data_IF_696640546431
#
_entry.id   IF_696640546431
#
_cell.length_a   1.000
_cell.length_b   1.000
_cell.length_c   1.000
_cell.angle_alpha   90.00
_cell.angle_beta   90.00
_cell.angle_gamma   90.00
#
_symmetry.space_group_name_H-M   'P 1'
#
loop_
_entity.id
_entity.type
_entity.pdbx_description
1 polymer ?
#
# COMPACT_ATOMS: atom_id res chain seq x y z
N UNK A 1 -48.59 -25.45 50.90
CA UNK A 1 -48.34 -24.27 50.02
C UNK A 1 -46.67 -23.86 49.72
N UNK A 2 -46.68 -24.22 48.23
CA UNK A 2 -44.79 -23.67 47.84
C UNK A 2 -44.66 -22.33 47.03
N UNK A 3 -43.99 -21.64 47.57
CA UNK A 3 -43.73 -20.80 46.28
C UNK A 3 -42.95 -21.02 45.88
N UNK A 4 -42.68 -20.86 44.28
CA UNK A 4 -41.78 -20.81 43.10
C UNK A 4 -41.11 -20.10 43.34
N UNK A 5 -39.62 -20.22 43.43
CA UNK A 5 -38.69 -18.95 43.06
C UNK A 5 -38.47 -18.89 41.50
N UNK A 6 -38.67 -17.68 41.13
CA UNK A 6 -38.63 -17.09 39.82
C UNK A 6 -36.96 -16.59 39.43
N UNK A 7 -36.23 -17.73 38.96
CA UNK A 7 -35.08 -16.99 38.70
C UNK A 7 -34.74 -16.32 36.99
N UNK A 8 -34.27 -15.33 37.68
CA UNK A 8 -34.17 -13.91 36.66
C UNK A 8 -33.00 -14.50 35.75
N UNK A 9 -33.45 -14.51 34.75
CA UNK A 9 -32.01 -14.59 33.62
C UNK A 9 -31.72 -13.23 33.43
N UNK A 10 -30.38 -13.35 33.62
CA UNK A 10 -29.02 -11.82 33.17
C UNK A 10 -28.70 -12.32 31.50
N UNK A 11 -29.70 -11.45 30.75
CA UNK A 11 -28.92 -11.56 29.44
C UNK A 11 -27.61 -10.32 29.44
N UNK A 12 -26.95 -10.93 29.18
CA UNK A 12 -25.53 -10.11 29.21
C UNK A 12 -26.00 -9.25 27.44
N UNK A 13 -26.49 -8.30 27.44
CA UNK A 13 -26.32 -7.44 26.49
C UNK A 13 -24.99 -6.64 25.86
N UNK A 14 -23.67 -7.56 25.79
CA UNK A 14 -23.01 -7.17 24.83
C UNK A 14 -22.98 -6.37 23.24
N UNK A 15 -23.32 -4.84 23.78
CA UNK A 15 -23.27 -3.99 23.05
C UNK A 15 -22.19 -3.64 22.01
N UNK A 16 -22.42 -4.57 20.85
CA UNK A 16 -21.19 -4.47 19.54
C UNK A 16 -21.69 -2.76 19.39
N UNK A 17 -19.90 -2.02 19.76
CA UNK A 17 -19.45 -0.93 19.29
C UNK A 17 -19.60 -1.11 17.78
N UNK A 18 -20.51 -0.24 17.29
CA UNK A 18 -20.57 -0.18 16.07
C UNK A 18 -19.66 1.16 15.77
N UNK A 19 -18.20 0.81 15.37
CA UNK A 19 -17.19 1.67 14.55
C UNK A 19 -17.77 2.31 13.80
N UNK A 20 -18.86 3.23 14.24
CA UNK A 20 -19.12 4.82 12.97
C UNK A 20 -18.08 4.96 12.13
N UNK A 21 -17.59 4.53 11.14
CA UNK A 21 -16.32 5.22 9.90
C UNK A 21 -17.17 6.29 9.40
N UNK A 22 -17.41 7.64 10.10
CA UNK A 22 -17.53 8.69 9.84
C UNK A 22 -17.08 8.89 8.24
N UNK A 23 -17.93 8.70 6.63
CA UNK A 23 -17.44 8.82 5.60
C UNK A 23 -17.82 10.51 5.54
N UNK A 24 -16.66 11.07 5.31
CA UNK A 24 -16.47 12.75 5.36
C UNK A 24 -17.10 12.85 4.28
N UNK A 25 -18.20 13.09 4.03
CA UNK A 25 -18.78 13.85 2.25
C UNK A 25 -18.23 15.25 2.40
N UNK A 26 -17.62 15.08 1.52
CA UNK A 26 -16.85 16.34 0.83
C UNK A 26 -15.31 16.55 0.72
N UNK A 27 -14.73 15.43 1.35
CA UNK A 27 -13.19 15.56 1.56
C UNK A 27 -12.61 15.12 0.07
N UNK A 28 -11.55 15.61 -0.46
CA UNK A 28 -11.32 15.35 -1.88
C UNK A 28 -9.68 15.56 -1.84
N UNK A 29 -8.68 14.59 -1.96
CA UNK A 29 -7.10 14.81 -1.56
C UNK A 29 -6.55 15.67 -2.11
N UNK A 30 -5.84 16.74 -1.62
CA UNK A 30 -4.97 17.72 -2.77
C UNK A 30 -4.47 16.79 -4.42
N UNK A 31 -3.88 15.95 -3.98
CA UNK A 31 -3.37 15.15 -5.32
C UNK A 31 -4.27 14.61 -6.56
N UNK A 32 -5.40 14.30 -5.59
CA UNK A 32 -6.75 14.05 -6.50
C UNK A 32 -7.10 15.46 -7.21
N UNK A 33 -7.31 16.68 -6.65
CA UNK A 33 -7.07 18.15 -7.22
C UNK A 33 -6.13 18.34 -8.69
N UNK A 34 -4.98 18.15 -7.94
CA UNK A 34 -3.99 18.43 -8.49
C UNK A 34 -4.04 17.26 -10.04
N UNK A 35 -4.03 15.84 -10.33
CA UNK A 35 -4.29 15.29 -11.36
C UNK A 35 -5.72 15.80 -12.12
N UNK A 36 -6.61 16.61 -11.30
CA UNK A 36 -7.82 16.46 -12.40
C UNK A 36 -7.49 18.11 -13.42
N UNK A 37 -6.79 18.99 -12.53
CA UNK A 37 -6.51 20.38 -12.83
C UNK A 37 -5.24 20.86 -13.99
N UNK A 38 -4.13 19.64 -13.30
CA UNK A 38 -2.75 19.94 -13.94
C UNK A 38 -2.55 18.88 -14.78
N UNK A 39 -2.53 17.27 -14.00
CA UNK A 39 -2.12 16.23 -14.29
C UNK A 39 -2.51 15.47 -16.15
N UNK A 40 -3.99 15.36 -16.05
CA UNK A 40 -4.23 15.47 -17.24
C UNK A 40 -4.29 16.26 -18.56
N UNK A 41 -4.26 17.73 -18.51
CA UNK A 41 -3.71 18.20 -19.56
C UNK A 41 -2.69 18.27 -19.63
N UNK A 42 -1.49 17.83 -18.83
CA UNK A 42 -0.38 18.16 -19.24
C UNK A 42 0.29 16.77 -20.15
N UNK A 43 -0.64 15.51 -20.10
CA UNK A 43 -0.56 13.88 -20.55
C UNK A 43 -0.88 14.12 -21.95
N UNK A 44 -2.29 14.92 -21.89
CA UNK A 44 -3.12 15.00 -22.81
C UNK A 44 -2.42 15.62 -24.19
N UNK A 45 -1.11 16.42 -23.88
CA UNK A 45 -1.11 17.52 -24.68
C UNK A 45 0.43 16.39 -25.29
N UNK A 46 1.18 15.59 -24.18
CA UNK A 46 2.42 14.73 -24.26
C UNK A 46 2.05 13.88 -25.24
N UNK A 47 0.72 12.96 -24.90
CA UNK A 47 0.17 11.62 -25.68
C UNK A 47 -0.94 11.90 -26.66
N UNK A 48 -0.87 13.20 -26.86
CA UNK A 48 -2.20 13.52 -27.62
C UNK A 48 -3.36 12.71 -27.67
N UNK A 49 -3.55 11.80 -26.35
CA UNK A 49 -4.92 11.74 -26.30
C UNK A 49 -6.48 12.36 -26.71
N UNK A 50 -7.00 11.57 -27.49
CA UNK A 50 -8.30 11.82 -28.20
C UNK A 50 -9.61 12.41 -27.16
N UNK A 51 -9.39 11.01 -26.18
CA UNK A 51 -10.10 11.46 -24.74
C UNK A 51 -10.05 11.69 -23.57
N UNK A 52 -10.47 12.33 -22.85
CA UNK A 52 -9.58 12.48 -21.39
C UNK A 52 -10.23 10.94 -20.50
N UNK A 53 -10.94 9.70 -20.94
CA UNK A 53 -10.70 8.38 -20.62
C UNK A 53 -9.75 7.71 -20.74
N UNK A 54 -8.73 7.89 -22.02
CA UNK A 54 -7.62 7.19 -21.76
C UNK A 54 -6.35 7.57 -20.99
N UNK A 55 -6.42 9.01 -20.59
CA UNK A 55 -5.33 9.64 -19.45
C UNK A 55 -5.61 8.44 -18.78
N UNK A 56 -4.31 7.89 -18.36
CA UNK A 56 -3.86 7.30 -17.42
C UNK A 56 -3.96 7.79 -16.33
N UNK A 57 -4.48 7.01 -15.04
CA UNK A 57 -4.92 7.02 -13.86
C UNK A 57 -4.26 6.01 -12.67
N UNK A 58 -4.48 6.53 -11.15
CA UNK A 58 -3.85 5.55 -10.58
C UNK A 58 -4.91 5.02 -10.02
N UNK A 59 -4.81 3.42 -10.04
CA UNK A 59 -5.54 2.34 -9.91
C UNK A 59 -5.81 1.81 -8.33
N UNK A 60 -4.91 1.10 -8.34
CA UNK A 60 -4.76 0.92 -6.66
C UNK A 60 -3.01 0.94 -5.97
N UNK A 61 -3.23 1.12 -5.07
CA UNK A 61 -1.97 0.81 -4.08
C UNK A 61 -1.96 -0.24 -3.30
N UNK A 62 -1.03 -1.31 -3.27
CA UNK A 62 -1.51 -2.75 -2.25
C UNK A 62 -0.04 -2.36 -1.59
N UNK A 63 -0.31 -2.94 -0.29
CA UNK A 63 1.12 -2.73 0.54
C UNK A 63 1.01 -4.28 0.94
N UNK A 64 2.12 -5.07 0.87
CA UNK A 64 2.37 -6.34 1.58
C UNK A 64 3.38 -6.50 2.39
N UNK A 65 3.04 -7.17 3.64
CA UNK A 65 4.05 -7.37 4.46
C UNK A 65 4.52 -8.51 4.98
N UNK A 66 5.46 -9.34 4.66
CA UNK A 66 6.14 -10.64 4.77
C UNK A 66 6.99 -10.89 5.99
N UNK A 67 5.76 -11.74 7.06
CA UNK A 67 6.22 -11.93 8.47
C UNK A 67 6.56 -12.99 8.41
N UNK A 68 8.06 -13.69 8.30
CA UNK A 68 8.44 -15.23 8.79
C UNK A 68 8.36 -15.84 9.66
N UNK A 69 8.16 -15.06 10.82
CA UNK A 69 8.36 -15.20 11.95
C UNK A 69 6.73 -15.64 12.38
N UNK A 70 6.08 -15.13 11.61
CA UNK A 70 4.50 -15.67 12.21
C UNK A 70 4.27 -16.67 12.53
N UNK A 71 4.56 -17.61 11.80
CA UNK A 71 4.64 -19.04 12.39
C UNK A 71 5.13 -19.75 13.58
N UNK A 72 5.93 -19.15 14.38
CA UNK A 72 6.59 -19.53 15.47
C UNK A 72 5.98 -18.26 16.60
N UNK A 73 5.87 -17.04 16.46
CA UNK A 73 5.35 -15.99 16.99
C UNK A 73 4.28 -15.07 16.37
N UNK A 74 2.95 -15.52 16.80
CA UNK A 74 2.01 -15.12 16.51
C UNK A 74 1.84 -13.52 16.99
N UNK A 75 2.09 -12.97 17.82
CA UNK A 75 2.54 -12.01 18.41
C UNK A 75 3.08 -10.99 17.03
N UNK A 76 4.03 -11.44 16.58
CA UNK A 76 4.77 -10.96 15.57
C UNK A 76 3.46 -10.03 14.63
N UNK A 77 3.01 -11.17 13.99
CA UNK A 77 2.30 -11.11 13.00
C UNK A 77 0.76 -9.67 13.50
N UNK A 78 0.34 -9.52 14.48
CA UNK A 78 -0.73 -8.88 15.76
C UNK A 78 0.14 -7.57 15.65
N UNK A 79 1.29 -7.37 15.65
CA UNK A 79 2.11 -6.20 15.41
C UNK A 79 2.53 -5.74 13.98
N UNK A 80 2.88 -6.20 13.62
CA UNK A 80 2.50 -6.20 12.07
C UNK A 80 1.20 -5.27 11.09
N UNK A 81 0.15 -6.10 12.05
CA UNK A 81 -1.08 -5.80 11.60
C UNK A 81 -1.21 -4.51 11.82
N UNK A 82 -1.03 -4.10 13.33
CA UNK A 82 -1.35 -2.80 13.66
C UNK A 82 -0.52 -1.89 13.07
N UNK A 83 1.07 -1.80 13.11
CA UNK A 83 1.70 -1.25 12.23
C UNK A 83 1.16 -0.70 11.01
N UNK A 84 0.43 -2.23 10.46
CA UNK A 84 0.20 -1.57 8.58
C UNK A 84 -1.12 -1.10 8.83
N UNK A 85 -2.21 -1.59 10.10
CA UNK A 85 -3.43 -0.44 10.21
C UNK A 85 -2.66 0.98 10.43
N UNK A 86 -1.98 1.12 10.98
CA UNK A 86 -2.01 2.77 11.34
C UNK A 86 -0.83 3.81 10.06
N UNK A 87 -0.26 3.03 8.93
CA UNK A 87 0.33 3.66 8.18
C UNK A 87 -1.18 3.42 7.09
N UNK A 88 -1.86 2.65 6.77
CA UNK A 88 -2.56 2.64 5.60
C UNK A 88 -4.12 3.16 5.92
N UNK A 89 -4.32 3.09 7.62
CA UNK A 89 -5.65 4.17 7.92
C UNK A 89 -6.68 2.79 7.61
N UNK A 90 -6.44 1.28 7.51
CA UNK A 90 -7.36 0.86 6.98
C UNK A 90 -6.99 -0.81 7.77
N UNK A 91 -7.91 -1.73 8.20
CA UNK A 91 -7.20 -2.89 8.82
C UNK A 91 -6.59 -3.78 7.48
N UNK A 92 -5.66 -4.77 7.31
CA UNK A 92 -4.99 -5.61 6.81
C UNK A 92 -5.68 -6.87 6.79
N UNK A 93 -5.42 -7.55 5.67
CA UNK A 93 -5.84 -8.96 5.72
C UNK A 93 -4.86 -9.83 6.02
N UNK A 94 -4.94 -11.01 6.66
CA UNK A 94 -3.86 -11.53 7.00
C UNK A 94 -3.62 -12.46 5.31
N UNK A 95 -2.58 -12.77 4.95
CA UNK A 95 -2.03 -13.73 4.00
C UNK A 95 -1.75 -15.43 4.32
N UNK A 96 -2.05 -16.02 4.26
CA UNK A 96 -1.99 -17.51 4.40
C UNK A 96 -1.41 -17.74 3.38
N UNK A 97 -0.39 -19.25 3.90
CA UNK A 97 0.30 -19.98 3.15
C UNK A 97 -0.97 -20.90 2.03
N UNK A 98 -0.46 -20.87 0.76
CA UNK A 98 -1.46 -21.70 -0.42
C UNK A 98 -0.86 -23.19 -0.33
N UNK A 99 0.55 -23.48 -0.22
CA UNK A 99 1.01 -24.71 -0.19
C UNK A 99 1.74 -25.16 1.14
N UNK A 100 2.36 -26.27 1.26
CA UNK A 100 3.35 -27.03 2.34
C UNK A 100 4.31 -26.56 1.05
N UNK A 101 6.00 -25.97 2.22
CA UNK A 101 6.96 -25.98 2.10
C UNK A 101 7.97 -26.67 3.10
N UNK A 102 8.47 -27.69 3.16
CA UNK A 102 9.27 -28.07 4.72
C UNK A 102 10.18 -27.15 4.40
N UNK A 103 11.78 -26.53 3.23
CA UNK A 103 12.21 -26.01 3.52
C UNK A 103 11.85 -24.97 4.57
N UNK A 104 10.82 -24.44 4.53
CA UNK A 104 10.39 -23.00 5.08
C UNK A 104 9.56 -23.76 5.95
N UNK A 105 9.91 -24.72 6.70
CA UNK A 105 8.49 -25.48 7.61
C UNK A 105 7.22 -24.74 7.67
N UNK A 106 6.40 -24.11 6.69
CA UNK A 106 5.29 -23.85 6.39
C UNK A 106 4.23 -25.00 5.70
N UNK A 107 3.09 -24.92 6.21
CA UNK A 107 1.76 -25.78 5.73
C UNK A 107 1.22 -24.98 5.59
N UNK A 108 -0.08 -25.66 4.95
CA UNK A 108 -1.23 -24.89 3.83
C UNK A 108 -2.12 -24.32 5.40
N UNK A 109 -2.35 -22.95 5.09
CA UNK A 109 -3.44 -22.21 5.96
C UNK A 109 -2.25 -21.85 7.34
N UNK A 110 -1.19 -21.49 7.24
CA UNK A 110 -0.16 -21.11 8.39
C UNK A 110 -0.20 -19.36 7.60
N UNK A 111 -0.23 -18.21 8.89
CA UNK A 111 -0.04 -16.96 8.06
C UNK A 111 1.43 -16.98 7.46
N UNK A 112 1.36 -16.05 6.83
CA UNK A 112 2.89 -16.06 6.05
C UNK A 112 3.22 -14.19 6.53
N UNK A 113 2.17 -13.51 6.48
CA UNK A 113 2.17 -11.69 6.10
C UNK A 113 1.08 -11.34 6.39
N UNK A 114 0.86 -9.92 6.15
CA UNK A 114 -0.46 -9.19 5.55
C UNK A 114 -0.21 -8.33 4.79
N UNK A 115 -1.54 -7.90 4.41
CA UNK A 115 -1.67 -7.01 3.20
C UNK A 115 -2.96 -6.31 3.10
N UNK A 116 -2.63 -4.87 2.90
CA UNK A 116 -3.71 -3.87 2.30
C UNK A 116 -3.78 -3.62 1.19
N UNK A 117 -5.59 -3.06 0.40
CA UNK A 117 -5.20 -2.90 -0.68
C UNK A 117 -5.82 -1.25 -0.73
N UNK A 118 -5.36 -0.46 -1.35
CA UNK A 118 -5.94 0.85 -1.17
C UNK A 118 -6.58 2.02 -2.51
N UNK A 119 -7.65 2.18 -2.26
CA UNK A 119 -8.36 2.99 -3.58
C UNK A 119 -9.26 4.12 -3.22
N UNK A 120 -9.50 4.97 -4.66
CA UNK A 120 -10.23 6.35 -3.92
C UNK A 120 -9.12 6.95 -3.24
N UNK A 121 -9.72 7.95 -2.03
CA UNK A 121 -9.77 8.89 -1.82
C UNK A 121 -8.53 9.02 -0.97
N UNK A 122 -8.19 7.71 0.01
CA UNK A 122 -7.41 6.54 0.89
C UNK A 122 -6.02 6.44 -0.05
N UNK A 123 -6.26 6.44 -1.13
CA UNK A 123 -5.02 5.81 -1.98
C UNK A 123 -4.19 7.15 -2.58
N UNK A 124 -5.17 8.29 -2.49
CA UNK A 124 -4.19 9.45 -2.84
C UNK A 124 -3.83 9.78 -1.60
N UNK A 125 -4.42 10.07 -0.55
CA UNK A 125 -3.41 10.44 1.09
C UNK A 125 -2.49 9.68 1.37
N UNK A 126 -2.56 8.51 1.06
CA UNK A 126 -1.40 7.37 1.56
C UNK A 126 0.10 7.71 0.13
N UNK A 127 -0.54 8.26 -0.82
CA UNK A 127 0.49 8.20 -2.12
C UNK A 127 0.94 9.52 -1.72
N UNK A 128 0.10 10.80 -1.85
CA UNK A 128 1.25 12.16 -1.14
C UNK A 128 1.47 11.97 0.27
N UNK A 129 1.89 10.81 1.46
CA UNK A 129 2.53 10.94 2.08
C UNK A 129 3.82 10.13 2.21
N UNK A 130 3.50 9.17 1.19
CA UNK A 130 4.79 8.01 0.72
C UNK A 130 5.47 9.15 -0.11
N UNK A 131 5.00 10.05 -1.28
CA UNK A 131 6.02 11.14 -1.71
C UNK A 131 6.47 11.96 -0.67
N UNK A 132 5.92 12.83 0.09
CA UNK A 132 6.49 13.65 0.70
C UNK A 132 7.10 13.85 1.80
N UNK A 133 6.63 12.42 3.07
CA UNK A 133 7.22 12.23 3.87
C UNK A 133 8.22 11.06 4.25
N UNK A 134 7.24 9.16 3.86
CA UNK A 134 8.41 8.38 3.45
C UNK A 134 9.29 8.50 2.68
N UNK A 135 9.20 8.66 1.28
CA UNK A 135 10.34 8.15 0.61
C UNK A 135 11.99 9.38 0.91
N UNK A 136 12.00 10.54 1.21
CA UNK A 136 12.67 11.25 1.69
C UNK A 136 13.37 10.74 3.11
N UNK A 137 12.54 10.14 3.84
CA UNK A 137 13.09 9.48 4.97
C UNK A 137 14.14 8.31 4.99
N UNK A 138 13.85 7.50 3.84
CA UNK A 138 14.79 6.72 3.50
C UNK A 138 16.43 6.88 3.32
N UNK A 139 17.12 5.94 3.66
CA UNK A 139 18.39 6.34 4.22
C UNK A 139 19.09 6.18 2.77
N UNK A 140 19.68 6.40 2.56
CA UNK A 140 20.70 6.80 0.98
C UNK A 140 19.97 6.71 -0.28
N UNK A 141 18.46 7.79 0.11
CA UNK A 141 18.02 7.29 -1.50
C UNK A 141 18.24 7.88 -2.21
N UNK A 142 18.47 7.64 -3.34
CA UNK A 142 19.05 8.02 -4.71
C UNK A 142 17.97 7.82 -5.68
N UNK A 143 16.59 7.85 -5.24
CA UNK A 143 15.62 7.67 -6.12
C UNK A 143 15.02 6.31 -6.69
N UNK A 144 13.85 6.03 -7.13
CA UNK A 144 13.71 4.62 -7.46
C UNK A 144 13.67 4.32 -9.41
N UNK A 145 14.12 2.52 -9.33
CA UNK A 145 14.71 3.14 -11.01
C UNK A 145 13.40 2.56 -11.81
N UNK A 146 13.68 3.37 -13.10
CA UNK A 146 12.70 2.52 -14.01
C UNK A 146 12.40 0.91 -14.14
N UNK A 147 13.44 0.51 -14.23
CA UNK A 147 13.73 -1.05 -13.93
C UNK A 147 12.39 -1.86 -13.21
N UNK A 148 11.83 -1.47 -12.32
CA UNK A 148 10.68 -1.62 -11.39
C UNK A 148 9.31 -1.30 -12.40
N UNK A 149 9.32 -0.90 -13.29
CA UNK A 149 7.80 -1.37 -14.08
C UNK A 149 7.93 -2.41 -14.31
N UNK A 150 6.76 -2.98 -14.35
CA UNK A 150 6.20 -4.56 -15.02
C UNK A 150 6.13 -4.43 -16.52
N UNK A 151 5.94 -3.76 -17.27
CA UNK A 151 5.73 -3.58 -18.54
C UNK A 151 4.82 -3.36 -19.37
N UNK A 152 3.61 -3.29 -18.12
CA UNK A 152 1.92 -2.95 -18.02
C UNK A 152 2.04 -1.75 -17.47
N UNK A 153 2.61 -0.73 -17.42
CA UNK A 153 2.19 0.36 -16.80
C UNK A 153 2.07 -0.10 -15.06
N UNK A 154 2.91 -1.01 -14.49
CA UNK A 154 2.29 -0.96 -12.83
C UNK A 154 3.81 -0.73 -12.75
N UNK A 155 4.42 0.18 -11.59
CA UNK A 155 5.47 -0.02 -10.52
C UNK A 155 5.43 -0.31 -9.08
N UNK A 156 6.68 -1.13 -8.80
CA UNK A 156 6.68 -2.00 -7.67
C UNK A 156 8.14 -1.72 -7.39
N UNK A 157 7.84 -1.52 -5.73
CA UNK A 157 9.26 -1.16 -4.93
C UNK A 157 9.03 -1.79 -3.92
N UNK A 158 9.90 -1.88 -3.58
CA UNK A 158 10.41 -2.43 -1.54
C UNK A 158 10.70 -1.48 -1.21
N UNK A 159 10.54 -1.32 0.18
CA UNK A 159 10.91 -0.74 1.29
C UNK A 159 11.99 -1.48 2.57
N UNK A 160 12.35 -1.24 2.87
CA UNK A 160 13.46 -2.31 3.74
C UNK A 160 13.26 -2.17 5.11
N UNK A 161 12.79 -0.46 5.47
CA UNK A 161 11.88 -0.69 7.13
C UNK A 161 10.86 0.50 6.94
N UNK A 162 10.08 -0.19 7.76
CA UNK A 162 8.93 0.43 8.10
C UNK A 162 8.93 1.54 8.81
N UNK A 163 9.88 2.15 9.70
CA UNK A 163 10.22 3.24 10.69
C UNK A 163 10.09 4.66 9.21
N UNK A 164 10.18 4.60 8.45
CA UNK A 164 10.33 5.63 7.53
C UNK A 164 8.57 6.18 7.54
N UNK A 165 7.86 5.46 7.79
CA UNK A 165 6.54 6.30 8.46
C UNK A 165 6.55 6.76 9.66
N UNK A 166 5.91 8.11 9.67
CA UNK A 166 5.89 9.42 10.41
C UNK A 166 4.49 8.35 11.34
N UNK A 167 3.74 7.45 11.35
CA UNK A 167 2.58 7.28 12.15
C UNK A 167 2.91 6.16 12.79
N UNK A 168 4.40 5.23 12.24
CA UNK A 168 4.76 4.16 13.57
C UNK A 168 5.64 4.69 14.68
N UNK A 169 4.88 5.15 15.71
CA UNK A 169 6.18 4.79 17.40
C UNK A 169 7.26 3.78 17.09
N UNK A 170 8.32 4.72 16.84
CA UNK A 170 10.04 3.71 17.47
C UNK A 170 9.71 2.99 18.59
N UNK A 171 9.24 3.45 19.46
CA UNK A 171 8.85 2.19 20.86
C UNK A 171 8.03 1.23 21.07
N UNK A 172 7.43 0.97 20.31
CA UNK A 172 6.43 0.01 20.30
C UNK A 172 6.78 -0.91 19.22
N UNK A 173 7.81 -1.09 18.57
CA UNK A 173 8.36 -1.83 17.57
C UNK A 173 9.19 -2.92 18.00
N UNK A 174 8.23 -4.09 17.54
CA UNK A 174 9.01 -5.17 18.36
C UNK A 174 10.08 -5.76 16.77
N UNK A 175 10.15 -5.43 15.89
CA UNK A 175 10.99 -5.58 14.74
C UNK A 175 11.04 -4.77 13.50
N UNK A 176 12.41 -4.65 13.00
CA UNK A 176 12.57 -3.91 11.62
C UNK A 176 11.49 -4.44 10.97
N UNK A 177 10.69 -4.56 10.02
CA UNK A 177 10.40 -5.07 8.87
C UNK A 177 10.05 -4.35 7.45
N UNK A 178 10.36 -5.48 6.30
CA UNK A 178 10.37 -4.66 5.25
C UNK A 178 8.79 -4.51 4.85
N UNK A 179 8.64 -4.27 3.36
CA UNK A 179 7.56 -4.04 2.99
C UNK A 179 7.37 -3.69 1.39
N UNK A 180 6.54 -4.37 0.71
CA UNK A 180 6.52 -3.67 -1.04
C UNK A 180 5.44 -3.06 -1.29
N UNK A 181 5.18 -2.31 -1.78
CA UNK A 181 4.46 -1.71 -2.41
C UNK A 181 4.24 -1.73 -3.66
N UNK A 182 3.01 -1.54 -4.39
CA UNK A 182 2.56 -2.00 -5.79
C UNK A 182 1.90 -0.60 -5.96
N UNK A 183 2.20 -0.21 -6.78
CA UNK A 183 1.15 0.43 -7.21
C UNK A 183 0.79 0.32 -9.11
N UNK A 184 -0.41 -0.13 -9.02
CA UNK A 184 -1.17 -0.23 -10.03
C UNK A 184 -2.11 1.19 -10.84
N UNK A 185 -1.36 1.56 -12.14
CA UNK A 185 -2.22 2.41 -12.84
C UNK A 185 -3.10 1.63 -13.81
N UNK A 186 -3.61 2.08 -15.18
CA UNK A 186 -4.42 1.87 -15.72
C UNK A 186 -3.72 2.04 -16.97
N UNK A 187 -2.36 2.75 -17.05
CA UNK A 187 -1.29 3.53 -18.27
C UNK A 187 -1.61 1.59 -19.52
N UNK A 188 -1.51 1.78 -20.38
CA UNK A 188 -1.15 0.71 -20.97
C UNK A 188 0.30 0.27 -21.63
N UNK A 189 1.49 1.28 -21.24
CA UNK A 189 2.76 1.73 -21.32
C UNK A 189 2.94 1.61 -20.47
N UNK A 190 4.73 1.36 -20.11
CA UNK A 190 5.79 1.92 -18.63
C UNK A 190 5.90 3.35 -19.05
N UNK A 191 6.11 3.81 -20.51
CA UNK A 191 6.38 5.48 -20.64
C UNK A 191 5.37 6.12 -20.16
N UNK A 192 4.16 5.81 -20.53
CA UNK A 192 2.92 6.47 -19.60
C UNK A 192 3.01 6.38 -18.37
N UNK A 193 2.83 5.44 -18.23
CA UNK A 193 3.17 5.23 -16.46
C UNK A 193 4.07 6.12 -15.68
N UNK A 194 5.53 6.07 -16.37
CA UNK A 194 6.28 7.14 -15.65
C UNK A 194 6.31 8.46 -16.00
N UNK A 195 5.34 9.05 -17.09
CA UNK A 195 5.18 10.07 -16.76
C UNK A 195 4.04 10.57 -15.98
N UNK A 196 3.14 9.61 -15.87
CA UNK A 196 2.07 10.04 -14.44
C UNK A 196 2.66 9.86 -13.74
N UNK A 197 3.55 9.18 -12.93
CA UNK A 197 4.28 9.05 -11.58
C UNK A 197 5.34 10.55 -11.37
N UNK A 198 6.07 10.88 -12.51
CA UNK A 198 6.55 12.17 -12.70
C UNK A 198 5.78 13.36 -12.30
N UNK A 199 4.65 13.80 -12.88
CA UNK A 199 4.28 14.60 -12.68
C UNK A 199 3.34 14.67 -11.38
N UNK A 200 2.99 13.29 -10.70
CA UNK A 200 2.67 13.44 -9.37
C UNK A 200 3.85 14.08 -8.28
N UNK A 201 4.98 14.03 -8.94
CA UNK A 201 6.14 14.44 -8.24
C UNK A 201 6.80 13.13 -7.58
N UNK A 202 6.24 11.78 -8.01
CA UNK A 202 7.27 10.47 -7.52
C UNK A 202 8.88 10.75 -7.89
N UNK A 203 9.49 10.43 -6.78
CA UNK A 203 11.17 10.38 -7.49
C UNK A 203 11.40 9.27 -8.30
N UNK A 204 11.21 9.46 -9.17
CA UNK A 204 12.03 8.49 -10.46
C UNK A 204 13.66 9.10 -10.99
N UNK A 205 14.13 7.92 -10.92
CA UNK A 205 15.30 8.63 -11.67
C UNK A 205 15.00 8.73 -13.47
N UNK A 206 16.00 9.48 -13.99
CA UNK A 206 16.18 9.39 -14.99
C UNK A 206 15.88 8.53 -16.25
N UNK A 207 15.04 8.49 -17.17
CA UNK A 207 15.05 7.23 -17.95
C UNK A 207 16.56 7.22 -18.81
N UNK A 208 16.77 5.52 -18.24
CA UNK A 208 18.41 5.31 -19.50
C UNK A 208 17.93 6.27 -20.95
N UNK A 209 18.84 6.52 -21.74
CA UNK A 209 18.81 7.04 -22.60
C UNK A 209 18.80 5.50 -23.65
N UNK A 210 18.34 5.45 -24.78
CA UNK A 210 18.89 4.10 -25.71
C UNK A 210 19.38 3.89 -26.12
N UNK A 211 20.81 4.75 -25.93
CA UNK A 211 22.19 4.37 -25.82
C UNK A 211 22.86 3.74 -25.03
N UNK A 212 22.42 3.43 -24.05
CA UNK A 212 23.24 2.62 -22.53
C UNK A 212 22.25 1.42 -22.47
N UNK A 213 21.59 0.75 -23.06
CA UNK A 213 21.20 -0.27 -23.07
C UNK A 213 21.89 -1.36 -23.30
N UNK A 214 22.53 -0.97 -24.56
CA UNK A 214 23.57 -1.97 -25.35
C UNK A 214 24.68 -2.29 -24.70
N UNK A 215 25.32 -1.54 -23.30
CA UNK A 215 26.44 -2.08 -22.82
C UNK A 215 27.03 -3.10 -21.42
N UNK A 216 25.60 -3.48 -21.63
CA UNK A 216 25.47 -4.00 -19.77
C UNK A 216 25.17 -5.36 -20.27
N UNK A 217 25.25 -6.21 -21.42
CA UNK A 217 25.18 -7.32 -22.34
C UNK A 217 26.42 -8.24 -23.05
N UNK A 218 27.81 -7.82 -22.15
CA UNK A 218 28.95 -8.58 -22.26
C UNK A 218 29.60 -9.02 -21.80
#
# INVERSE_FOLDING_TARGET
>A
MAKKSKTVKNKDNKAKKKTTYSTTVGYIPNLRNRYLDEIIPSLTKRFSYNNIMEVPKLNTISINMGVGDAKVNPKALESAIDELTMISGQKPVVTLSKKDISNFKVRKGFPVGCKVTMRGNRMYDFFERLITVALPRTRDFRGLSFKSFDKRGNFNFGVKEQIIFTEINYDKIDSIRGMDINITTTATSDDEAYWLLKEFGFPLREKPRKSEETIEVT
#
